data_IF_343438356234
#
_entry.id   IF_343438356234
#
_cell.length_a   1.000
_cell.length_b   1.000
_cell.length_c   1.000
_cell.angle_alpha   90.00
_cell.angle_beta   90.00
_cell.angle_gamma   90.00
#
_symmetry.space_group_name_H-M   'P 1'
#
loop_
_entity.id
_entity.type
_entity.pdbx_description
1 polymer ?
#
# COMPACT_ATOMS: atom_id res chain seq x y z
N UNK A 1 -13.29 19.48 -33.63
CA UNK A 1 -12.24 18.00 -33.24
C UNK A 1 -13.15 16.67 -34.42
N UNK A 2 -12.48 16.68 -35.39
CA UNK A 2 -12.99 15.45 -36.26
C UNK A 2 -13.40 13.99 -35.55
N UNK A 3 -15.06 13.29 -35.58
CA UNK A 3 -14.99 12.11 -34.98
C UNK A 3 -14.22 11.54 -34.89
N UNK A 4 -13.01 11.17 -35.68
CA UNK A 4 -11.98 9.89 -35.35
C UNK A 4 -10.83 10.94 -34.17
N UNK A 5 -10.52 12.12 -33.57
CA UNK A 5 -10.40 12.70 -32.64
C UNK A 5 -11.15 12.29 -31.36
N UNK A 6 -12.18 12.19 -31.60
CA UNK A 6 -13.43 11.55 -30.53
C UNK A 6 -13.12 10.16 -29.78
N UNK A 7 -13.04 9.40 -30.84
CA UNK A 7 -12.53 7.93 -30.41
C UNK A 7 -11.30 7.73 -29.72
N UNK A 8 -10.48 8.55 -30.24
CA UNK A 8 -9.30 8.26 -30.42
C UNK A 8 -9.09 8.78 -28.50
N UNK A 9 -9.42 10.33 -28.48
CA UNK A 9 -9.40 10.91 -27.05
C UNK A 9 -10.04 9.78 -25.61
N UNK A 10 -10.99 9.39 -26.14
CA UNK A 10 -12.09 8.66 -25.61
C UNK A 10 -11.02 7.11 -24.77
N UNK A 11 -10.64 6.40 -25.87
CA UNK A 11 -9.90 5.83 -25.75
C UNK A 11 -8.57 5.73 -24.74
N UNK A 12 -7.87 7.11 -25.46
CA UNK A 12 -6.82 7.60 -24.16
C UNK A 12 -7.79 7.88 -22.70
N UNK A 13 -8.76 8.09 -22.45
CA UNK A 13 -8.97 7.95 -21.53
C UNK A 13 -9.68 6.97 -20.53
N UNK A 14 -9.74 6.21 -21.41
CA UNK A 14 -9.88 4.70 -20.42
C UNK A 14 -8.88 3.79 -19.99
N UNK A 15 -7.80 4.48 -21.18
CA UNK A 15 -6.55 3.96 -20.37
C UNK A 15 -5.97 4.50 -19.47
N UNK A 16 -5.91 5.42 -19.34
CA UNK A 16 -5.73 6.56 -18.13
C UNK A 16 -6.28 6.48 -16.99
N UNK A 17 -7.57 6.06 -17.07
CA UNK A 17 -8.30 5.50 -15.31
C UNK A 17 -8.29 4.10 -15.15
N UNK A 18 -8.19 3.17 -16.39
CA UNK A 18 -8.11 1.87 -16.11
C UNK A 18 -6.63 1.29 -15.72
N UNK A 19 -5.81 2.25 -15.79
CA UNK A 19 -4.38 2.11 -15.15
C UNK A 19 -4.53 2.07 -13.44
N UNK A 20 -5.15 2.94 -13.32
CA UNK A 20 -5.12 3.15 -11.49
C UNK A 20 -5.50 1.97 -10.76
N UNK A 21 -6.13 0.88 -11.52
CA UNK A 21 -6.14 -0.47 -11.09
C UNK A 21 -5.16 -1.83 -11.17
N UNK A 22 -4.10 -1.29 -12.07
CA UNK A 22 -2.84 -2.63 -12.57
C UNK A 22 -2.02 -2.42 -12.08
N UNK A 23 -1.21 -3.49 -11.86
CA UNK A 23 0.00 -3.97 -11.39
C UNK A 23 1.29 -2.57 -12.13
N UNK A 24 1.14 -2.75 -13.15
CA UNK A 24 2.00 -1.68 -13.85
C UNK A 24 1.09 -0.67 -14.36
N UNK A 25 0.81 0.82 -13.90
CA UNK A 25 -0.61 1.70 -13.94
C UNK A 25 0.37 2.30 -15.18
N UNK A 26 -0.61 2.66 -15.93
CA UNK A 26 -0.70 3.87 -17.10
C UNK A 26 0.62 3.40 -17.87
N UNK A 27 1.18 2.33 -18.63
CA UNK A 27 1.60 2.00 -19.59
C UNK A 27 0.83 1.92 -20.66
N UNK A 28 0.06 1.12 -20.61
CA UNK A 28 -1.12 1.26 -22.16
C UNK A 28 -1.23 2.62 -22.32
N UNK A 29 -1.83 3.57 -20.99
CA UNK A 29 -1.80 4.80 -21.95
C UNK A 29 -1.04 6.18 -22.06
N UNK A 30 0.33 5.52 -21.73
CA UNK A 30 1.39 6.16 -22.52
C UNK A 30 1.79 5.57 -24.04
N UNK A 31 1.61 4.32 -24.38
CA UNK A 31 2.03 3.96 -25.48
C UNK A 31 0.79 4.45 -26.13
N UNK A 32 -0.73 4.63 -25.82
CA UNK A 32 -1.84 5.37 -26.61
C UNK A 32 -1.54 6.57 -26.36
N UNK A 33 -0.64 6.90 -25.55
CA UNK A 33 -1.07 8.83 -26.06
C UNK A 33 0.38 9.39 -26.96
N UNK A 34 1.22 8.46 -26.93
CA UNK A 34 2.22 8.34 -28.23
C UNK A 34 1.67 8.23 -29.51
N UNK A 35 0.91 6.63 -29.68
CA UNK A 35 0.41 6.93 -30.89
C UNK A 35 -0.46 8.24 -31.15
N UNK A 36 -1.32 8.70 -29.98
CA UNK A 36 -2.21 9.47 -30.45
C UNK A 36 -1.84 10.85 -31.16
N UNK A 37 -0.36 11.37 -30.21
CA UNK A 37 0.32 12.56 -30.52
C UNK A 37 1.06 11.91 -31.72
N UNK A 38 1.48 11.40 -32.15
CA UNK A 38 2.78 10.63 -33.73
C UNK A 38 4.08 10.76 -32.86
N UNK A 39 3.68 10.34 -31.13
CA UNK A 39 4.91 10.58 -30.87
C UNK A 39 5.87 9.18 -30.63
N UNK A 40 7.31 9.29 -31.28
CA UNK A 40 7.85 7.94 -30.74
C UNK A 40 7.51 7.52 -29.25
N UNK A 41 7.48 7.97 -28.40
CA UNK A 41 7.47 7.53 -27.00
C UNK A 41 6.83 8.73 -26.46
N UNK A 42 6.08 8.01 -24.75
CA UNK A 42 5.46 8.88 -24.05
C UNK A 42 5.76 8.20 -22.61
N UNK A 43 6.59 9.35 -21.73
CA UNK A 43 7.70 9.58 -20.35
C UNK A 43 6.28 9.59 -19.30
N UNK A 44 6.35 9.00 -17.80
CA UNK A 44 5.56 9.76 -16.87
C UNK A 44 6.65 9.54 -16.02
N UNK A 45 7.05 10.49 -15.48
CA UNK A 45 7.87 10.14 -14.11
C UNK A 45 7.37 11.13 -12.79
N UNK A 46 7.10 10.16 -11.66
CA UNK A 46 6.30 10.25 -10.78
C UNK A 46 7.27 10.72 -9.49
N UNK A 47 7.40 11.87 -8.74
CA UNK A 47 7.94 11.86 -7.26
C UNK A 47 7.40 12.14 -6.20
N UNK A 48 7.94 11.30 -5.22
CA UNK A 48 7.57 11.48 -3.88
C UNK A 48 7.32 12.74 -3.44
N UNK A 49 6.55 13.45 -2.17
CA UNK A 49 6.94 14.47 -1.42
C UNK A 49 8.57 14.51 -0.75
N UNK A 50 8.92 15.48 -0.72
CA UNK A 50 10.21 15.58 -0.64
C UNK A 50 11.90 14.73 -0.92
N UNK A 51 11.82 13.92 -2.06
CA UNK A 51 12.62 13.40 -2.44
C UNK A 51 13.34 13.78 -3.90
N UNK A 52 14.31 14.04 -4.06
CA UNK A 52 15.12 14.67 -4.92
C UNK A 52 15.50 13.93 -6.29
N UNK A 53 14.87 12.62 -6.23
CA UNK A 53 15.06 11.76 -7.23
C UNK A 53 13.88 11.19 -7.58
N UNK A 54 13.70 10.70 -8.85
CA UNK A 54 12.21 10.26 -9.33
C UNK A 54 12.02 9.01 -8.26
N UNK A 55 10.61 8.89 -8.06
CA UNK A 55 10.35 7.30 -7.78
C UNK A 55 9.66 6.43 -8.49
N UNK A 56 9.67 6.92 -9.46
CA UNK A 56 8.90 6.14 -10.83
C UNK A 56 9.10 6.49 -11.84
N UNK A 57 9.91 6.23 -13.39
CA UNK A 57 9.93 5.96 -14.59
C UNK A 57 8.92 5.22 -15.03
N UNK A 58 8.00 5.88 -16.15
CA UNK A 58 7.19 4.92 -16.99
C UNK A 58 7.68 5.34 -18.23
N UNK A 59 8.50 4.69 -19.39
CA UNK A 59 8.72 5.26 -20.42
C UNK A 59 8.85 4.00 -21.62
N UNK A 60 7.05 3.56 -21.70
CA UNK A 60 6.76 2.23 -22.96
C UNK A 60 7.40 2.59 -24.61
N UNK A 61 8.10 1.75 -24.54
CA UNK A 61 8.37 2.48 -26.55
C UNK A 61 9.80 2.78 -26.43
N UNK A 62 10.36 3.50 -24.96
CA UNK A 62 12.01 4.03 -25.24
C UNK A 62 13.14 2.70 -25.25
N UNK A 63 14.22 3.01 -25.43
CA UNK A 63 15.56 2.02 -25.89
C UNK A 63 15.28 1.46 -23.68
N UNK A 64 15.91 0.58 -23.68
CA UNK A 64 15.66 -0.20 -22.27
C UNK A 64 16.38 0.79 -21.34
N UNK A 65 17.74 1.31 -21.44
CA UNK A 65 18.62 1.88 -20.69
C UNK A 65 17.95 3.39 -20.30
N UNK A 66 17.08 3.92 -21.17
CA UNK A 66 16.82 5.34 -20.84
C UNK A 66 16.66 5.59 -19.92
N UNK A 67 15.40 4.66 -18.79
CA UNK A 67 14.79 5.19 -17.69
C UNK A 67 15.54 5.21 -16.48
N UNK A 68 16.77 4.32 -15.94
CA UNK A 68 17.78 4.60 -15.24
C UNK A 68 19.06 4.96 -15.59
N UNK A 69 19.38 5.23 -16.51
CA UNK A 69 19.98 6.27 -16.77
C UNK A 69 19.62 7.93 -16.80
N UNK A 70 18.37 8.06 -17.28
CA UNK A 70 17.80 9.51 -16.45
C UNK A 70 17.76 9.60 -15.23
N UNK A 71 17.13 8.47 -14.81
CA UNK A 71 17.38 8.90 -13.20
C UNK A 71 18.99 9.10 -12.41
N UNK A 72 19.84 8.32 -12.73
CA UNK A 72 21.10 8.30 -11.96
C UNK A 72 21.99 9.67 -12.27
N UNK A 73 21.75 9.91 -13.77
CA UNK A 73 22.63 10.67 -14.45
C UNK A 73 22.15 12.07 -14.70
N UNK A 74 20.66 12.04 -15.53
CA UNK A 74 20.09 13.29 -15.77
C UNK A 74 18.97 13.89 -14.60
N UNK A 75 18.15 13.05 -14.47
CA UNK A 75 17.32 14.23 -13.39
C UNK A 75 17.33 15.25 -12.93
N UNK A 76 18.32 15.26 -11.96
CA UNK A 76 19.20 16.66 -10.61
C UNK A 76 19.09 17.56 -12.52
N UNK A 77 19.40 17.10 -13.10
CA UNK A 77 20.40 18.47 -14.45
C UNK A 77 19.48 18.84 -15.15
N UNK A 78 18.11 18.55 -15.15
CA UNK A 78 17.45 18.16 -16.33
C UNK A 78 17.01 19.30 -16.57
N UNK A 79 17.05 20.09 -17.88
CA UNK A 79 17.11 21.70 -17.68
C UNK A 79 15.15 21.72 -17.99
N UNK A 80 14.62 20.60 -18.78
CA UNK A 80 13.28 20.69 -19.04
C UNK A 80 12.52 20.03 -17.54
N UNK A 81 12.70 20.91 -16.45
CA UNK A 81 11.97 20.51 -15.28
C UNK A 81 11.49 22.51 -14.68
N UNK A 82 10.38 22.21 -13.89
CA UNK A 82 10.25 23.67 -13.39
C UNK A 82 9.20 24.50 -14.29
N UNK A 83 8.34 23.39 -15.31
CA UNK A 83 7.48 23.92 -16.41
C UNK A 83 6.30 24.93 -15.65
N UNK A 84 5.45 25.87 -16.53
CA UNK A 84 4.51 26.19 -15.71
C UNK A 84 3.16 25.02 -15.97
N UNK A 85 2.63 25.38 -14.36
CA UNK A 85 2.01 24.22 -13.88
C UNK A 85 0.36 24.18 -14.71
N UNK A 86 0.76 22.73 -14.78
CA UNK A 86 -0.49 22.39 -15.85
C UNK A 86 -0.50 22.87 -17.56
N UNK A 87 0.44 23.47 -17.67
CA UNK A 87 0.69 24.01 -19.24
C UNK A 87 2.00 22.88 -20.08
N UNK A 88 1.12 22.94 -21.39
CA UNK A 88 1.88 22.19 -22.38
C UNK A 88 3.19 22.80 -22.91
N UNK A 89 4.28 22.82 -22.79
CA UNK A 89 5.49 23.70 -23.17
C UNK A 89 6.22 23.02 -23.75
N UNK A 90 6.66 23.57 -24.61
CA UNK A 90 7.70 22.23 -26.28
C UNK A 90 9.18 22.30 -25.07
N UNK A 91 9.82 22.04 -25.43
CA UNK A 91 11.41 21.78 -25.06
C UNK A 91 11.93 22.70 -25.71
N UNK A 92 11.96 22.86 -27.02
CA UNK A 92 13.12 24.38 -27.41
C UNK A 92 12.60 25.84 -27.38
N UNK A 93 11.19 25.94 -27.02
CA UNK A 93 10.14 27.04 -26.14
C UNK A 93 10.77 27.45 -24.72
N UNK A 94 10.82 26.18 -24.12
CA UNK A 94 11.13 26.32 -22.66
C UNK A 94 12.72 26.96 -22.79
N UNK A 95 14.07 26.31 -23.50
CA UNK A 95 15.14 26.91 -23.49
C UNK A 95 15.45 28.18 -23.87
N UNK A 96 14.88 28.41 -25.12
CA UNK A 96 14.97 29.46 -26.22
C UNK A 96 15.64 28.96 -27.28
N UNK A 97 15.50 28.20 -28.13
CA UNK A 97 15.43 27.34 -29.65
C UNK A 97 16.95 26.85 -29.33
N UNK A 98 17.65 27.53 -30.18
CA UNK A 98 19.14 27.02 -30.04
C UNK A 98 20.21 26.77 -28.81
N UNK A 99 19.63 27.18 -27.87
CA UNK A 99 20.25 26.83 -26.35
C UNK A 99 19.75 25.35 -25.92
N UNK A 100 18.73 25.13 -26.39
CA UNK A 100 18.08 23.54 -26.31
C UNK A 100 18.41 22.26 -26.74
N UNK A 101 19.19 22.61 -28.01
CA UNK A 101 20.17 21.54 -28.74
C UNK A 101 21.68 21.42 -28.32
N UNK A 102 21.54 22.94 -28.06
CA UNK A 102 23.62 23.06 -27.53
C UNK A 102 23.52 22.23 -25.68
N UNK A 103 22.17 21.81 -25.40
CA UNK A 103 22.19 21.33 -23.89
C UNK A 103 23.14 20.31 -23.72
N UNK A 104 24.03 19.80 -22.56
CA UNK A 104 24.40 18.68 -22.36
C UNK A 104 23.46 17.42 -22.33
N UNK A 105 22.17 17.50 -21.58
CA UNK A 105 21.10 17.14 -21.67
C UNK A 105 20.45 16.56 -23.22
N UNK A 106 20.39 17.82 -23.74
CA UNK A 106 20.25 17.19 -25.55
C UNK A 106 21.17 16.04 -26.07
N UNK A 107 21.77 16.63 -26.01
CA UNK A 107 23.57 16.15 -26.51
C UNK A 107 23.78 14.75 -26.21
N UNK A 108 23.82 14.14 -24.82
CA UNK A 108 24.55 13.12 -23.78
C UNK A 108 23.49 12.06 -24.10
N UNK A 109 22.01 12.72 -23.73
CA UNK A 109 21.03 11.59 -23.09
C UNK A 109 19.98 11.96 -24.17
N UNK A 110 19.11 13.05 -24.70
CA UNK A 110 17.79 12.97 -25.07
C UNK A 110 17.86 12.47 -26.67
N UNK A 111 19.57 12.61 -27.37
CA UNK A 111 19.61 12.39 -28.91
C UNK A 111 20.08 10.83 -28.82
N UNK A 112 20.80 10.62 -27.84
CA UNK A 112 20.96 8.67 -27.42
C UNK A 112 19.71 7.74 -27.39
N UNK A 113 18.73 8.47 -26.80
CA UNK A 113 17.97 7.92 -26.28
C UNK A 113 16.63 7.95 -27.36
N UNK A 114 17.05 8.70 -28.98
CA UNK A 114 16.02 8.46 -30.25
C UNK A 114 15.71 9.49 -29.92
N UNK A 115 15.55 11.01 -29.16
CA UNK A 115 14.87 12.02 -29.00
C UNK A 115 15.60 13.16 -30.26
N UNK A 116 14.28 14.03 -30.63
CA UNK A 116 15.14 15.34 -31.09
C UNK A 116 14.03 16.48 -30.18
N UNK A 117 12.28 15.87 -30.22
CA UNK A 117 11.82 17.16 -29.63
C UNK A 117 10.84 16.86 -28.15
N UNK A 118 10.47 17.66 -27.85
CA UNK A 118 9.68 17.03 -26.28
C UNK A 118 8.51 18.07 -25.95
N UNK A 119 7.51 17.67 -25.87
CA UNK A 119 6.36 18.55 -25.59
C UNK A 119 6.21 17.71 -23.69
N UNK A 120 6.31 19.04 -22.77
CA UNK A 120 6.27 18.17 -21.58
C UNK A 120 5.07 19.27 -20.97
N UNK A 121 4.59 18.77 -19.67
CA UNK A 121 3.60 19.20 -18.66
C UNK A 121 3.89 18.82 -17.11
N UNK A 122 4.25 19.45 -16.28
CA UNK A 122 4.75 19.33 -15.21
C UNK A 122 3.26 19.25 -14.04
N UNK A 123 2.84 18.83 -13.34
CA UNK A 123 1.57 18.81 -12.48
C UNK A 123 2.27 18.78 -10.84
N UNK A 124 2.20 19.97 -10.01
CA UNK A 124 2.45 19.89 -8.59
C UNK A 124 1.18 19.78 -7.79
N UNK A 125 0.92 18.82 -6.35
CA UNK A 125 0.10 18.43 -6.09
C UNK A 125 0.05 18.95 -4.48
N UNK A 126 -0.96 19.27 -4.06
CA UNK A 126 -0.51 20.13 -2.53
C UNK A 126 0.31 19.32 -1.49
N UNK A 127 0.03 18.05 -1.42
CA UNK A 127 0.65 16.71 -0.74
C UNK A 127 2.26 16.81 -1.14
N UNK A 128 2.92 17.81 -1.67
CA UNK A 128 4.29 17.46 -2.66
C UNK A 128 4.89 17.17 -3.68
N UNK A 129 3.63 16.03 -4.04
CA UNK A 129 3.44 15.20 -5.28
C UNK A 129 3.88 15.51 -6.49
N UNK A 130 4.81 14.99 -7.16
CA UNK A 130 4.81 15.49 -8.52
C UNK A 130 4.70 14.58 -9.71
N UNK A 131 4.50 15.22 -11.02
CA UNK A 131 4.41 14.35 -11.62
C UNK A 131 4.44 15.29 -13.43
N UNK A 132 5.91 14.06 -13.87
CA UNK A 132 5.91 15.06 -15.13
C UNK A 132 5.63 14.37 -16.26
N UNK A 133 4.55 14.75 -17.14
CA UNK A 133 4.63 13.79 -18.55
C UNK A 133 5.52 14.78 -19.95
N UNK A 134 5.49 13.48 -20.57
CA UNK A 134 6.58 14.25 -21.92
C UNK A 134 6.33 13.23 -22.77
N UNK A 135 6.06 13.89 -24.20
CA UNK A 135 5.77 13.08 -25.45
C UNK A 135 7.33 13.71 -26.16
N UNK A 136 7.88 12.46 -26.69
CA UNK A 136 9.11 13.06 -27.34
C UNK A 136 9.21 11.91 -28.73
N UNK A 137 9.31 13.08 -29.83
CA UNK A 137 9.55 12.81 -31.34
C UNK A 137 11.06 12.48 -31.55
N UNK A 138 11.39 12.07 -32.79
CA UNK A 138 12.64 11.74 -33.08
C UNK A 138 12.57 12.79 -33.90
N UNK A 139 14.08 12.59 -34.94
CA UNK A 139 14.24 13.49 -35.90
C UNK A 139 13.39 13.36 -37.55
N UNK A 140 13.20 12.21 -37.34
CA UNK A 140 12.17 11.78 -38.42
C UNK A 140 10.83 12.43 -38.42
N UNK A 141 10.41 12.82 -37.87
CA UNK A 141 9.01 13.57 -37.74
C UNK A 141 8.98 14.95 -37.64
N UNK A 142 8.48 15.80 -38.02
CA UNK A 142 7.97 17.17 -37.93
C UNK A 142 7.60 17.71 -36.69
N UNK A 143 8.23 18.53 -36.27
CA UNK A 143 7.82 19.71 -34.98
C UNK A 143 6.37 19.35 -34.54
N UNK A 144 6.12 19.20 -33.29
CA UNK A 144 5.20 19.37 -32.58
C UNK A 144 4.11 20.50 -33.30
N UNK A 145 3.06 20.53 -33.58
CA UNK A 145 2.29 21.81 -33.99
C UNK A 145 1.74 22.34 -32.69
N UNK A 146 0.85 22.94 -33.15
CA UNK A 146 -0.19 23.86 -32.41
C UNK A 146 -1.51 22.75 -32.18
N UNK A 147 -2.13 21.91 -33.01
CA UNK A 147 -2.87 20.91 -32.71
C UNK A 147 -3.00 19.67 -31.94
N UNK A 148 -1.40 19.44 -32.04
CA UNK A 148 -0.62 18.20 -31.09
C UNK A 148 -0.52 19.04 -29.30
N UNK A 149 -0.25 20.36 -29.13
CA UNK A 149 0.22 21.15 -28.07
C UNK A 149 -1.24 21.05 -27.64
N UNK A 150 -2.53 21.22 -28.11
CA UNK A 150 -4.10 21.32 -28.23
C UNK A 150 -4.44 20.51 -27.49
N UNK A 151 -4.10 19.20 -28.08
CA UNK A 151 -4.32 17.61 -28.11
C UNK A 151 -3.66 17.04 -26.92
N UNK A 152 -2.55 17.51 -26.38
CA UNK A 152 -2.24 17.34 -25.28
C UNK A 152 -2.52 17.95 -23.88
N UNK A 153 -2.84 19.75 -24.51
CA UNK A 153 -3.76 19.97 -23.37
C UNK A 153 -4.92 19.52 -22.91
N UNK A 154 -5.35 19.12 -23.59
CA UNK A 154 -6.81 18.51 -22.99
C UNK A 154 -6.90 17.80 -22.27
N UNK A 155 -5.91 16.44 -22.20
CA UNK A 155 -5.50 15.59 -21.40
C UNK A 155 -4.94 15.72 -19.94
N UNK A 156 -4.74 17.06 -20.06
CA UNK A 156 -3.80 17.62 -18.20
C UNK A 156 -4.76 17.83 -17.34
N UNK A 157 -5.93 18.09 -17.44
CA UNK A 157 -7.03 17.89 -16.26
C UNK A 157 -7.46 16.73 -16.05
N UNK A 158 -7.59 15.64 -16.56
CA UNK A 158 -7.89 14.10 -16.53
C UNK A 158 -6.51 13.39 -16.35
N UNK A 159 -5.60 14.12 -16.44
CA UNK A 159 -4.05 13.21 -16.05
C UNK A 159 -3.68 13.87 -14.55
N UNK A 160 -4.30 14.71 -14.05
CA UNK A 160 -4.64 15.49 -12.66
C UNK A 160 -5.18 14.96 -11.88
N UNK A 161 -6.65 14.79 -12.30
CA UNK A 161 -7.74 13.66 -11.35
C UNK A 161 -7.19 12.19 -11.25
N UNK A 162 -6.65 11.44 -12.26
CA UNK A 162 -6.14 10.04 -12.04
C UNK A 162 -4.86 9.87 -11.26
N UNK A 163 -4.34 10.73 -11.32
CA UNK A 163 -2.68 10.88 -10.67
C UNK A 163 -3.22 11.03 -8.85
N UNK A 164 -4.35 12.31 -9.08
CA UNK A 164 -4.45 12.65 -7.65
C UNK A 164 -5.43 11.46 -6.76
N UNK A 165 -5.92 10.84 -6.99
CA UNK A 165 -6.77 9.63 -7.08
C UNK A 165 -5.86 8.48 -6.98
N UNK A 166 -4.77 8.28 -8.02
CA UNK A 166 -4.14 7.19 -7.56
C UNK A 166 -2.87 7.38 -6.00
N UNK A 167 -2.26 8.50 -6.21
CA UNK A 167 -2.21 9.01 -4.78
C UNK A 167 -2.79 9.11 -3.65
N UNK A 168 -4.20 9.48 -3.96
CA UNK A 168 -5.18 8.55 -2.33
C UNK A 168 -5.27 7.23 -2.24
N UNK A 169 -5.57 6.29 -3.12
CA UNK A 169 -5.49 4.81 -2.98
C UNK A 169 -4.38 4.54 -2.41
N UNK A 170 -3.14 4.32 -3.51
CA UNK A 170 -1.47 4.33 -2.68
C UNK A 170 -1.65 4.78 -1.31
N UNK A 171 -2.17 6.39 -0.68
CA UNK A 171 -1.94 6.59 0.57
C UNK A 171 -2.80 5.47 1.57
N UNK A 172 -4.57 5.46 1.17
CA UNK A 172 -5.00 4.60 1.81
C UNK A 172 -4.56 2.69 2.12
N UNK A 173 -4.22 2.65 0.93
CA UNK A 173 -3.68 1.34 0.89
C UNK A 173 -2.65 0.94 1.93
N UNK A 174 -1.72 2.16 2.00
CA UNK A 174 -0.50 1.17 3.09
C UNK A 174 -0.92 1.60 4.29
N UNK A 175 -1.75 3.09 4.26
CA UNK A 175 -2.63 2.87 5.63
C UNK A 175 -3.25 1.20 5.99
N UNK A 176 -3.85 1.23 5.45
CA UNK A 176 -4.67 -0.22 5.23
C UNK A 176 -3.79 -1.40 5.63
N UNK A 177 -3.18 -0.95 5.04
CA UNK A 177 -1.60 -2.53 5.09
C UNK A 177 -0.45 -2.35 6.16
N UNK A 178 -0.68 -1.18 6.93
CA UNK A 178 0.20 -1.06 8.42
C UNK A 178 -1.44 -1.82 9.61
N UNK A 179 -2.38 -1.41 9.16
CA UNK A 179 -3.27 -1.05 10.16
C UNK A 179 -3.57 -2.80 10.23
N UNK A 180 -3.46 -3.99 9.36
CA UNK A 180 -3.85 -4.82 9.01
C UNK A 180 -2.82 -5.92 9.88
N UNK A 181 -1.90 -5.51 9.19
CA UNK A 181 -0.21 -5.86 10.00
C UNK A 181 -0.15 -6.07 11.23
N UNK A 182 -0.79 -4.54 11.63
CA UNK A 182 -0.67 -4.65 13.16
C UNK A 182 -1.85 -5.46 13.91
N UNK A 183 -3.14 -5.37 13.17
CA UNK A 183 -4.24 -6.03 13.99
C UNK A 183 -3.56 -8.09 14.11
N UNK A 184 -3.28 -8.35 12.67
CA UNK A 184 -2.91 -9.55 12.85
C UNK A 184 -1.40 -9.61 13.50
N UNK A 185 -0.62 -9.01 14.19
CA UNK A 185 0.53 -9.46 15.03
C UNK A 185 -0.17 -9.58 16.33
N UNK A 186 -1.04 -8.61 16.56
CA UNK A 186 -1.76 -8.41 18.03
C UNK A 186 -2.72 -9.80 17.94
N UNK A 187 -2.62 -10.74 16.70
CA UNK A 187 -3.43 -12.45 16.90
C UNK A 187 -4.50 -12.21 17.32
N UNK A 188 -5.24 -11.34 16.86
CA UNK A 188 -6.63 -10.31 16.75
C UNK A 188 -7.17 -11.03 15.37
N UNK A 189 -8.16 -11.71 15.15
CA UNK A 189 -8.83 -11.90 13.69
C UNK A 189 -10.08 -11.41 13.56
N UNK A 190 -9.86 -10.72 12.47
CA UNK A 190 -10.78 -9.59 11.97
C UNK A 190 -11.84 -10.48 10.90
N UNK A 191 -13.01 -10.14 10.78
CA UNK A 191 -14.35 -10.68 10.01
C UNK A 191 -15.15 -9.65 9.75
N UNK A 192 -14.70 -9.12 8.22
CA UNK A 192 -15.93 -8.05 7.70
C UNK A 192 -16.94 -8.81 7.70
N UNK A 193 -18.13 -8.32 7.93
CA UNK A 193 -19.69 -9.06 7.17
C UNK A 193 -20.57 -7.81 6.79
N UNK A 194 -21.00 -8.49 5.62
CA UNK A 194 -22.33 -7.34 4.88
C UNK A 194 -23.89 -7.97 5.98
N UNK A 195 -24.71 -7.07 5.85
CA UNK A 195 -26.30 -7.02 6.81
C UNK A 195 -26.71 -8.13 6.45
N UNK A 196 -26.57 -9.99 5.50
CA UNK A 196 -26.62 -10.86 5.35
C UNK A 196 -26.01 -11.51 6.14
N UNK A 197 -24.98 -11.16 6.74
CA UNK A 197 -24.46 -12.19 7.74
C UNK A 197 -22.86 -12.83 6.72
N UNK A 198 -23.07 -12.53 5.51
CA UNK A 198 -22.22 -13.09 4.59
C UNK A 198 -20.47 -12.48 4.59
N UNK A 199 -19.97 -13.17 5.15
CA UNK A 199 -18.32 -12.67 4.84
C UNK A 199 -18.16 -11.76 3.60
N UNK A 200 -17.48 -10.45 4.48
CA UNK A 200 -17.15 -9.70 2.73
C UNK A 200 -15.43 -9.61 2.44
N UNK A 201 -14.78 -9.70 3.83
CA UNK A 201 -13.43 -10.11 4.08
C UNK A 201 -12.79 -10.79 5.91
N UNK A 202 -11.97 -11.52 5.26
CA UNK A 202 -10.91 -11.79 6.57
C UNK A 202 -9.17 -11.52 6.62
N UNK A 203 -8.71 -11.51 7.30
CA UNK A 203 -7.11 -11.36 7.74
C UNK A 203 -7.21 -13.09 7.99
N UNK A 204 -5.31 -13.41 8.05
CA UNK A 204 -4.70 -14.70 8.03
C UNK A 204 -5.51 -14.86 9.53
N UNK A 205 -5.54 -14.78 10.73
CA UNK A 205 -5.62 -14.77 11.97
C UNK A 205 -7.09 -15.54 12.02
N UNK A 206 -8.38 -14.62 11.05
CA UNK A 206 -9.42 -15.38 11.05
C UNK A 206 -9.68 -16.72 9.95
N UNK A 207 -8.82 -16.26 9.23
CA UNK A 207 -8.93 -17.56 8.44
C UNK A 207 -8.57 -18.96 9.11
N UNK A 208 -7.31 -18.77 9.88
CA UNK A 208 -7.20 -19.89 11.10
C UNK A 208 -8.42 -20.28 11.54
N UNK A 209 -9.05 -19.10 12.47
CA UNK A 209 -9.72 -19.75 13.49
C UNK A 209 -11.25 -20.49 12.89
N UNK A 210 -11.54 -19.55 11.45
CA UNK A 210 -12.31 -20.79 10.62
C UNK A 210 -12.08 -21.64 10.38
N UNK A 211 -10.95 -22.02 9.97
CA UNK A 211 -10.95 -23.41 9.44
C UNK A 211 -10.59 -24.23 10.81
N UNK A 212 -10.28 -23.76 11.73
CA UNK A 212 -10.36 -24.43 13.27
C UNK A 212 -11.91 -24.96 13.97
N UNK A 213 -12.80 -24.26 13.59
CA UNK A 213 -14.13 -24.45 13.24
C UNK A 213 -14.57 -24.69 14.96
N UNK A 214 -14.09 -24.11 15.88
CA UNK A 214 -14.25 -24.06 17.38
C UNK A 214 -15.00 -23.29 17.63
N UNK A 215 -16.03 -22.71 17.86
CA UNK A 215 -16.84 -21.65 18.46
C UNK A 215 -17.30 -20.98 17.00
N UNK A 216 -16.68 -20.73 16.02
CA UNK A 216 -17.20 -20.19 14.92
C UNK A 216 -17.07 -20.97 13.54
N UNK A 217 -17.34 -21.12 12.62
CA UNK A 217 -17.57 -21.23 11.04
C UNK A 217 -17.67 -21.01 10.00
N UNK A 218 -17.37 -20.71 8.93
CA UNK A 218 -18.15 -20.37 7.61
C UNK A 218 -18.96 -21.72 6.75
N UNK A 219 -20.21 -21.18 6.95
CA UNK A 219 -21.16 -21.70 5.85
C UNK A 219 -21.57 -21.42 4.65
N UNK A 220 -21.77 -21.40 3.97
CA UNK A 220 -22.29 -20.66 2.54
C UNK A 220 -22.00 -19.50 2.27
N UNK A 221 -20.68 -19.13 2.64
CA UNK A 221 -19.99 -17.90 2.35
C UNK A 221 -20.60 -16.95 3.69
N UNK A 222 -21.39 -17.46 5.09
CA UNK A 222 -21.93 -16.52 6.34
C UNK A 222 -21.26 -16.91 7.45
N UNK A 223 -21.11 -16.39 7.99
CA UNK A 223 -20.46 -16.56 9.56
C UNK A 223 -21.88 -17.36 10.27
N UNK A 224 -21.02 -18.49 10.77
CA UNK A 224 -21.97 -19.32 12.09
C UNK A 224 -21.39 -19.81 13.28
N UNK A 225 -21.89 -19.60 14.49
CA UNK A 225 -21.82 -19.61 15.22
C UNK A 225 -22.25 -20.52 16.21
N UNK A 226 -21.62 -21.61 16.60
CA UNK A 226 -22.05 -23.28 17.17
C UNK A 226 -22.97 -22.99 18.27
N UNK A 227 -23.16 -21.47 19.17
CA UNK A 227 -23.92 -21.49 20.27
C UNK A 227 -25.30 -20.98 19.23
N UNK A 228 -26.65 -21.43 19.87
CA UNK A 228 -27.91 -20.58 19.48
C UNK A 228 -27.73 -19.59 19.96
N UNK A 229 -27.83 -19.32 21.15
CA UNK A 229 -28.09 -18.59 21.73
C UNK A 229 -27.09 -17.19 21.23
N UNK A 230 -26.00 -16.83 21.13
CA UNK A 230 -24.95 -16.36 20.77
C UNK A 230 -25.38 -16.02 18.78
N UNK A 231 -25.98 -16.67 17.95
CA UNK A 231 -26.17 -16.88 16.84
C UNK A 231 -27.52 -15.82 16.88
N UNK A 232 -28.11 -16.00 17.68
CA UNK A 232 -28.96 -14.64 17.62
C UNK A 232 -29.36 -13.46 18.03
N UNK A 233 -28.06 -13.28 18.94
CA UNK A 233 -27.56 -12.26 19.39
C UNK A 233 -27.22 -11.29 17.80
N UNK A 234 -25.77 -12.42 17.39
CA UNK A 234 -24.78 -11.69 16.02
C UNK A 234 -26.92 -11.57 14.94
N UNK A 235 -27.21 -12.36 14.79
CA UNK A 235 -28.30 -12.24 13.67
C UNK A 235 -29.28 -10.58 14.54
N UNK A 236 -29.59 -10.02 15.45
CA UNK A 236 -30.17 -9.28 16.39
C UNK A 236 -29.00 -7.90 16.03
N UNK A 237 -27.98 -8.33 16.35
CA UNK A 237 -26.62 -6.75 15.93
C UNK A 237 -26.83 -6.83 14.28
N UNK A 238 -26.89 -7.30 14.14
CA UNK A 238 -27.01 -6.83 11.95
C UNK A 238 -28.22 -6.57 11.73
N UNK A 239 -29.41 -7.15 12.12
CA UNK A 239 -30.37 -5.95 12.07
C UNK A 239 -30.67 -4.87 12.59
N UNK A 240 -29.74 -4.62 13.78
CA UNK A 240 -30.18 -3.50 13.94
C UNK A 240 -28.91 -2.22 14.01
N UNK A 241 -28.09 -2.58 12.94
CA UNK A 241 -26.84 -1.69 12.91
C UNK A 241 -27.06 -0.19 12.84
N UNK A 242 -28.38 0.34 12.05
CA UNK A 242 -28.40 1.50 12.01
C UNK A 242 -28.88 2.29 13.27
N UNK A 243 -30.21 1.50 14.25
CA UNK A 243 -30.24 2.12 15.47
C UNK A 243 -29.67 1.95 16.29
N UNK A 244 -28.10 1.02 16.94
CA UNK A 244 -27.22 1.37 17.35
C UNK A 244 -25.54 1.36 16.64
N UNK A 245 -25.22 2.19 16.57
CA UNK A 245 -23.91 2.63 15.65
C UNK A 245 -22.93 1.98 17.12
N UNK A 246 -22.88 2.10 18.33
CA UNK A 246 -22.22 1.53 19.05
C UNK A 246 -21.11 0.38 19.09
N UNK A 247 -20.16 0.09 19.51
CA UNK A 247 -19.25 -1.12 19.47
C UNK A 247 -20.16 -2.05 20.34
N UNK A 248 -20.28 -3.36 20.23
CA UNK A 248 -21.16 -4.37 21.22
C UNK A 248 -19.72 -5.62 21.22
N UNK A 249 -19.71 -6.10 22.93
CA UNK A 249 -19.11 -6.87 22.83
C UNK A 249 -19.60 -8.06 23.25
N UNK A 250 -19.51 -9.42 22.70
CA UNK A 250 -19.86 -10.77 23.29
C UNK A 250 -18.61 -12.09 23.58
N UNK A 251 -19.02 -13.00 24.29
CA UNK A 251 -18.13 -13.94 23.77
C UNK A 251 -18.75 -14.82 23.21
N UNK A 252 -17.52 -15.94 22.64
CA UNK A 252 -17.76 -16.95 21.35
C UNK A 252 -17.51 -18.32 22.04
N UNK A 253 -18.22 -18.89 22.81
CA UNK A 253 -18.35 -20.34 23.74
C UNK A 253 -17.94 -21.04 22.62
N UNK A 254 -16.65 -22.06 22.61
CA UNK A 254 -15.86 -22.87 22.34
C UNK A 254 -15.90 -24.46 22.90
N UNK A 255 -15.49 -25.50 22.06
CA UNK A 255 -14.85 -26.95 23.31
C UNK A 255 -14.31 -26.97 23.88
N UNK A 256 -13.36 -26.15 23.39
CA UNK A 256 -11.86 -26.41 23.74
C UNK A 256 -11.23 -25.11 24.02
N UNK A 257 -11.10 -25.04 25.35
CA UNK A 257 -10.19 -23.57 25.78
C UNK A 257 -11.19 -22.83 26.40
N UNK A 258 -10.82 -21.44 26.61
CA UNK A 258 -11.76 -20.83 27.11
C UNK A 258 -12.23 -19.91 25.79
N UNK A 259 -13.28 -19.25 26.63
CA UNK A 259 -14.58 -18.70 25.15
C UNK A 259 -13.57 -17.53 24.91
N UNK A 260 -13.93 -17.34 23.35
CA UNK A 260 -13.12 -16.31 22.63
C UNK A 260 -13.50 -14.81 23.26
N UNK A 261 -12.78 -13.54 23.22
CA UNK A 261 -13.73 -12.75 23.18
C UNK A 261 -13.81 -11.59 21.92
N UNK A 262 -15.01 -11.15 21.40
CA UNK A 262 -15.23 -10.96 20.29
C UNK A 262 -15.64 -9.27 20.14
N UNK A 263 -15.25 -7.97 19.35
CA UNK A 263 -15.38 -7.11 19.63
C UNK A 263 -16.90 -6.64 18.24
N UNK A 264 -17.93 -6.60 18.01
CA UNK A 264 -18.31 -6.14 16.90
C UNK A 264 -18.68 -4.64 16.94
N UNK A 265 -18.00 -4.19 15.45
CA UNK A 265 -18.00 -2.68 15.63
C UNK A 265 -18.74 -2.27 14.00
N UNK A 266 -20.16 -1.80 14.01
CA UNK A 266 -20.56 -1.26 12.48
C UNK A 266 -20.23 -0.30 11.86
N UNK A 267 -19.83 -0.78 10.43
CA UNK A 267 -19.39 -0.05 9.45
C UNK A 267 -20.04 0.79 9.08
N UNK A 268 -20.04 2.27 8.89
CA UNK A 268 -20.70 3.36 8.24
C UNK A 268 -20.29 3.10 6.80
N UNK A 269 -21.45 2.36 5.94
CA UNK A 269 -21.44 2.79 4.61
C UNK A 269 -22.19 3.65 3.71
N UNK A 270 -22.09 4.17 2.58
CA UNK A 270 -22.62 4.68 1.89
C UNK A 270 -23.94 4.29 1.53
N UNK A 271 -25.16 4.97 2.03
CA UNK A 271 -26.23 4.09 0.91
C UNK A 271 -26.61 3.59 0.39
N UNK A 272 -26.07 3.95 -0.96
CA UNK A 272 -25.69 3.84 -2.21
C UNK A 272 -25.05 1.84 -2.26
N UNK A 273 -23.98 1.75 -1.24
CA UNK A 273 -23.01 0.56 -1.13
C UNK A 273 -24.24 -0.54 -0.21
N UNK A 274 -25.27 -1.12 -0.74
CA UNK A 274 -26.65 -1.67 -0.08
C UNK A 274 -25.51 -3.66 -0.62
N UNK A 275 -25.45 -3.83 0.11
CA UNK A 275 -24.52 -5.82 0.06
C UNK A 275 -22.86 -5.44 0.06
N UNK A 276 -22.73 -3.77 0.78
CA UNK A 276 -21.38 -3.95 1.03
C UNK A 276 -20.92 -4.61 2.64
N UNK A 277 -19.86 -4.17 3.17
CA UNK A 277 -19.38 -4.32 4.37
C UNK A 277 -20.32 -3.34 5.33
N UNK A 278 -20.89 -3.96 6.38
CA UNK A 278 -21.88 -3.57 7.19
C UNK A 278 -21.29 -3.84 9.11
N UNK A 279 -20.68 -4.43 9.25
CA UNK A 279 -20.28 -5.11 10.48
C UNK A 279 -18.60 -5.72 10.62
N UNK A 280 -17.66 -4.67 11.26
CA UNK A 280 -16.45 -5.55 11.70
C UNK A 280 -16.17 -6.49 12.73
N UNK A 281 -16.34 -7.63 12.49
CA UNK A 281 -16.30 -8.48 14.08
C UNK A 281 -14.51 -8.96 14.18
N UNK A 282 -13.95 -8.37 15.36
CA UNK A 282 -12.54 -8.34 15.85
C UNK A 282 -13.06 -9.55 17.17
N UNK A 283 -12.30 -10.84 17.02
CA UNK A 283 -12.09 -11.77 17.64
C UNK A 283 -10.61 -12.18 18.12
N UNK A 284 -10.19 -12.19 19.30
CA UNK A 284 -9.26 -12.59 19.85
C UNK A 284 -9.49 -13.57 21.16
N UNK A 285 -8.25 -14.51 21.28
CA UNK A 285 -8.04 -15.67 21.86
C UNK A 285 -7.69 -15.27 23.27
N UNK A 286 -8.39 -15.33 24.62
CA UNK A 286 -7.49 -14.96 25.77
C UNK A 286 -6.30 -16.36 25.95
N UNK A 287 -6.87 -17.39 25.47
CA UNK A 287 -6.20 -18.50 25.91
C UNK A 287 -4.54 -18.60 24.45
N UNK A 288 -4.76 -17.56 24.13
CA UNK A 288 -3.67 -17.35 22.49
C UNK A 288 -2.87 -16.37 23.09
N UNK A 289 -1.43 -16.80 23.54
CA UNK A 289 -0.46 -15.89 23.72
C UNK A 289 -0.20 -15.21 22.48
N UNK A 290 0.09 -13.56 22.52
CA UNK A 290 0.63 -13.20 20.84
C UNK A 290 1.94 -13.78 20.54
N UNK A 291 1.93 -14.58 19.94
CA UNK A 291 3.01 -14.76 18.99
C UNK A 291 4.08 -14.21 18.58
N UNK A 292 4.49 -13.76 19.55
CA UNK A 292 5.90 -12.86 19.48
C UNK A 292 6.47 -14.04 18.69
N UNK A 293 7.02 -13.06 17.33
CA UNK A 293 8.24 -13.80 16.25
C UNK A 293 9.56 -13.51 16.82
N UNK A 294 10.16 -14.54 17.43
CA UNK A 294 11.75 -14.44 18.04
C UNK A 294 12.65 -13.70 17.05
N UNK A 295 12.21 -13.82 15.43
CA UNK A 295 13.11 -13.03 14.43
C UNK A 295 12.73 -11.25 14.83
N UNK A 296 11.80 -10.63 14.81
CA UNK A 296 11.44 -9.65 15.53
C UNK A 296 11.91 -8.74 16.40
N UNK A 297 11.76 -9.33 17.43
CA UNK A 297 12.12 -9.35 19.21
C UNK A 297 13.60 -9.12 18.85
N UNK A 298 14.58 -10.22 18.30
CA UNK A 298 16.27 -10.35 17.80
C UNK A 298 16.57 -9.13 17.16
N UNK A 299 15.86 -8.64 15.96
CA UNK A 299 16.14 -7.77 15.23
C UNK A 299 15.84 -6.05 16.03
N UNK A 300 14.85 -6.19 16.66
CA UNK A 300 14.21 -4.66 17.57
C UNK A 300 15.44 -4.48 18.61
N UNK A 301 15.91 -5.53 19.83
CA UNK A 301 16.24 -5.76 20.85
C UNK A 301 17.95 -6.17 20.64
N UNK A 302 17.95 -6.29 19.47
CA UNK A 302 19.69 -6.76 18.98
C UNK A 302 19.86 -8.29 19.77
N UNK A 303 18.94 -9.06 19.96
CA UNK A 303 19.51 -9.69 20.77
C UNK A 303 20.02 -11.04 19.60
N UNK A 304 20.64 -11.80 20.38
CA UNK A 304 20.92 -13.73 19.66
C UNK A 304 19.86 -13.90 19.72
N UNK A 305 20.33 -15.31 18.72
CA UNK A 305 19.31 -16.05 18.35
C UNK A 305 18.51 -17.04 20.06
N UNK A 306 19.24 -16.82 20.45
CA UNK A 306 19.12 -17.67 21.52
C UNK A 306 18.03 -17.03 22.51
N UNK A 307 18.89 -15.57 22.98
CA UNK A 307 18.12 -14.73 23.40
C UNK A 307 16.65 -14.30 23.25
N UNK A 308 16.42 -13.96 22.09
CA UNK A 308 15.40 -13.60 21.64
C UNK A 308 14.04 -15.12 21.51
N UNK A 309 14.67 -16.40 21.56
CA UNK A 309 13.76 -17.33 22.12
C UNK A 309 13.72 -17.60 23.48
N UNK A 310 14.62 -17.45 24.20
CA UNK A 310 14.27 -17.37 25.80
C UNK A 310 13.22 -16.14 26.55
N UNK A 311 13.23 -15.12 25.80
CA UNK A 311 12.75 -13.94 25.54
C UNK A 311 11.35 -13.94 25.36
N UNK A 312 11.07 -14.81 24.34
CA UNK A 312 9.81 -15.13 23.70
C UNK A 312 8.74 -16.64 24.51
N UNK A 313 10.02 -17.46 25.24
CA UNK A 313 9.29 -18.30 26.16
C UNK A 313 9.03 -17.57 27.57
N UNK A 314 9.85 -16.82 28.17
CA UNK A 314 9.85 -16.26 28.76
C UNK A 314 8.18 -14.84 28.94
N UNK A 315 7.92 -14.55 27.84
CA UNK A 315 7.04 -13.59 27.50
C UNK A 315 5.79 -14.57 27.39
N UNK A 316 5.38 -15.88 26.99
CA UNK A 316 4.70 -17.04 26.77
C UNK A 316 4.05 -16.84 28.64
N UNK A 317 5.11 -16.85 29.37
CA UNK A 317 4.24 -17.09 30.67
C UNK A 317 5.36 -18.09 31.59
N UNK A 318 6.25 -18.71 30.84
CA UNK A 318 7.09 -20.11 31.17
C UNK A 318 7.82 -19.20 32.37
N UNK A 319 8.48 -19.69 33.29
CA UNK A 319 9.23 -20.49 34.19
C UNK A 319 10.88 -20.13 33.19
N UNK A 320 11.64 -19.18 34.04
CA UNK A 320 13.02 -19.39 33.60
C UNK A 320 13.63 -21.04 33.27
N UNK A 321 12.80 -21.86 34.51
CA UNK A 321 13.69 -23.25 34.51
C UNK A 321 12.72 -24.15 33.57
N UNK A 322 11.58 -24.14 33.02
CA UNK A 322 10.82 -24.34 31.96
C UNK A 322 11.04 -24.10 30.90
N UNK A 323 11.67 -22.73 30.40
CA UNK A 323 12.21 -22.08 29.50
C UNK A 323 13.44 -22.94 29.09
N UNK A 324 14.29 -23.01 29.89
CA UNK A 324 15.60 -23.23 30.02
C UNK A 324 15.58 -25.10 29.06
N UNK A 325 14.60 -26.01 30.19
CA UNK A 325 14.57 -27.28 29.46
C UNK A 325 14.01 -27.29 28.33
N UNK A 326 12.97 -26.35 27.75
CA UNK A 326 12.33 -26.51 26.59
C UNK A 326 13.56 -25.99 25.20
N UNK A 327 13.97 -25.37 25.59
CA UNK A 327 15.79 -24.69 25.11
C UNK A 327 16.38 -25.85 24.87
N UNK A 328 17.20 -26.44 25.98
CA UNK A 328 17.67 -27.61 25.80
C UNK A 328 19.08 -27.01 26.51
N UNK A 329 19.07 -26.00 27.08
CA UNK A 329 20.27 -25.22 27.99
C UNK A 329 20.05 -25.03 29.47
N UNK A 330 21.38 -25.73 30.37
CA UNK A 330 21.36 -25.58 31.31
C UNK A 330 21.03 -24.07 32.02
N UNK A 331 20.46 -23.99 33.05
CA UNK A 331 19.99 -23.22 34.07
C UNK A 331 20.68 -22.60 34.27
N UNK A 332 22.09 -22.43 34.33
CA UNK A 332 23.01 -21.09 34.61
C UNK A 332 23.00 -20.26 33.22
N UNK A 333 23.30 -20.91 32.13
CA UNK A 333 23.27 -20.44 30.77
C UNK A 333 21.95 -19.69 30.48
N UNK A 334 20.92 -20.31 31.07
CA UNK A 334 19.47 -18.88 30.71
C UNK A 334 19.58 -18.03 31.51
N UNK A 335 19.81 -17.92 32.97
CA UNK A 335 20.43 -16.53 33.78
C UNK A 335 21.28 -15.83 33.25
N UNK A 336 22.66 -15.94 32.43
CA UNK A 336 23.43 -15.52 31.72
C UNK A 336 22.92 -14.82 30.71
N UNK A 337 21.59 -15.45 29.54
CA UNK A 337 21.38 -14.72 29.00
C UNK A 337 20.12 -14.33 29.44
N UNK A 338 19.58 -14.19 30.36
CA UNK A 338 18.18 -13.84 31.01
C UNK A 338 18.98 -12.11 31.29
N UNK A 339 20.37 -11.77 31.52
CA UNK A 339 20.75 -10.58 32.20
C UNK A 339 21.28 -10.12 30.67
N UNK A 340 21.78 -10.63 29.91
CA UNK A 340 21.83 -10.06 28.56
C UNK A 340 20.83 -9.64 28.04
N UNK A 341 19.93 -10.19 28.25
CA UNK A 341 18.17 -9.69 27.70
C UNK A 341 18.06 -8.24 28.56
N UNK A 342 17.96 -8.19 29.60
CA UNK A 342 17.68 -7.23 30.83
C UNK A 342 18.88 -6.16 30.44
N UNK A 343 20.10 -5.91 30.14
CA UNK A 343 20.85 -4.79 29.54
C UNK A 343 20.33 -4.59 28.29
N UNK A 344 19.98 -5.12 27.45
CA UNK A 344 20.21 -4.96 26.01
C UNK A 344 18.34 -4.16 25.98
N UNK A 345 17.58 -4.69 26.52
CA UNK A 345 15.87 -4.09 26.85
C UNK A 345 16.11 -3.32 27.69
N UNK A 346 16.66 -2.73 29.05
CA UNK A 346 16.08 -2.03 29.39
C UNK A 346 15.19 -2.87 30.78
N UNK A 347 14.90 -3.61 30.58
CA UNK A 347 14.36 -4.29 31.49
C UNK A 347 14.64 -4.79 32.61
N UNK A 348 14.50 -4.24 33.97
CA UNK A 348 15.20 -4.77 34.86
C UNK A 348 14.63 -5.86 36.09
N UNK A 349 13.41 -6.33 35.79
CA UNK A 349 12.48 -7.73 36.35
C UNK A 349 11.68 -8.45 34.93
N UNK A 350 11.44 -9.81 34.79
CA UNK A 350 10.85 -10.63 34.15
C UNK A 350 9.80 -9.60 33.85
N UNK A 351 8.63 -9.49 34.54
CA UNK A 351 7.72 -9.00 34.36
C UNK A 351 7.52 -7.77 33.47
N UNK A 352 8.32 -6.84 33.89
CA UNK A 352 8.88 -5.38 33.10
C UNK A 352 9.25 -5.95 31.16
N UNK A 353 9.97 -7.08 31.36
CA UNK A 353 10.47 -7.94 30.20
C UNK A 353 9.18 -8.14 29.33
N UNK A 354 8.15 -8.61 29.70
CA UNK A 354 7.34 -9.58 29.51
C UNK A 354 5.76 -8.12 29.41
N UNK A 355 6.06 -7.02 29.53
CA UNK A 355 5.05 -5.92 29.76
C UNK A 355 6.19 -5.47 28.34
N UNK A 356 6.94 -5.11 28.18
CA UNK A 356 7.50 -4.65 26.87
C UNK A 356 7.73 -5.45 25.85
N UNK A 357 7.56 -6.70 26.18
CA UNK A 357 7.66 -7.72 24.55
C UNK A 357 6.00 -7.20 24.42
N UNK A 358 5.00 -7.36 24.88
CA UNK A 358 3.73 -7.11 24.73
C UNK A 358 2.75 -6.12 24.77
N UNK A 359 3.58 -5.12 24.61
CA UNK A 359 3.24 -3.24 24.99
C UNK A 359 3.98 -2.34 24.14
N UNK A 360 5.30 -3.29 23.90
CA UNK A 360 6.48 -1.79 23.91
C UNK A 360 6.56 -2.09 22.31
N UNK A 361 5.56 -1.40 21.19
CA UNK A 361 5.28 -0.12 20.82
C UNK A 361 4.27 0.73 20.76
N UNK A 362 4.71 1.55 21.78
CA UNK A 362 3.86 3.34 22.17
C UNK A 362 4.59 3.94 21.37
#
# INVERSE_FOLDING_TARGET
>A
MAKRDQDGFSALLEALYGGLLQQAPWEPFLRALAAWLDATYATLILTAPGMTTPGTILTPGAPTVTADEYAESFFASDPFKGLPEGKVTAFAEFLGGEAARDSDFYRDFLAAAGGDQILGVDLRFESGFEARLRATRDRSLPDFGPAEREAFQAIVPHLRHAIGLFERLQVSGAEHGVYRGTVEQMGVAAIILNRDGRVVRTNVVADRLLEAGDGLTLADCRLRLKDGAQRKELEALLKSLDANPAPQRFRIARASGRDLAAIAKPIAAPAFMRGGAALALFVSDPGQEAQLEPEAIRDLFQLTRMEANLAVALASGRSLVDAADALGIAHNTARSHLRSIFAKTGARRQSQLVHLLHGGVQ
#
